data_IF_937420353824
#
_entry.id   IF_937420353824
#
_cell.length_a   1.000
_cell.length_b   1.000
_cell.length_c   1.000
_cell.angle_alpha   90.00
_cell.angle_beta   90.00
_cell.angle_gamma   90.00
#
_symmetry.space_group_name_H-M   'P 1'
#
loop_
_entity.id
_entity.type
_entity.pdbx_description
1 polymer ?
#
# COMPACT_ATOMS: atom_id res chain seq x y z
N UNK A 1 -5.24 2.01 24.80
CA UNK A 1 -6.84 2.23 25.17
C UNK A 1 -6.79 3.66 25.54
N UNK A 2 -7.89 4.60 24.36
CA UNK A 2 -8.07 5.92 25.25
C UNK A 2 -8.98 5.92 26.17
N UNK A 3 -9.05 6.66 27.15
CA UNK A 3 -9.46 7.36 28.16
C UNK A 3 -10.21 8.69 28.25
N UNK A 4 -11.55 9.25 28.12
CA UNK A 4 -11.32 10.55 28.29
C UNK A 4 -12.40 10.29 29.48
N UNK A 5 -12.19 11.55 30.58
CA UNK A 5 -12.58 11.99 31.52
C UNK A 5 -13.27 13.11 31.43
N UNK A 6 -14.94 13.18 31.99
CA UNK A 6 -15.66 14.75 32.12
C UNK A 6 -15.69 14.74 33.78
N UNK A 7 -16.15 15.51 33.69
CA UNK A 7 -17.01 16.40 35.15
C UNK A 7 -15.73 16.46 36.46
N UNK A 8 -14.81 16.47 36.64
CA UNK A 8 -13.36 15.66 37.52
C UNK A 8 -13.38 14.67 37.97
N UNK A 9 -13.80 13.66 36.46
CA UNK A 9 -14.60 12.25 36.82
C UNK A 9 -15.12 11.57 37.75
N UNK A 10 -16.80 12.62 37.28
CA UNK A 10 -17.64 12.02 37.31
C UNK A 10 -18.16 11.02 36.76
N UNK A 11 -17.80 10.72 35.31
CA UNK A 11 -17.68 9.75 34.48
C UNK A 11 -16.69 9.25 33.63
N UNK A 12 -15.85 8.27 32.90
CA UNK A 12 -15.30 8.05 31.76
C UNK A 12 -15.87 7.26 30.87
N UNK A 13 -15.19 7.46 29.68
CA UNK A 13 -15.65 7.14 28.34
C UNK A 13 -14.34 6.44 27.51
N UNK A 14 -14.44 4.97 27.73
CA UNK A 14 -13.20 4.57 27.03
C UNK A 14 -13.34 3.79 25.55
N UNK A 15 -12.49 4.04 24.75
CA UNK A 15 -12.45 3.82 23.37
C UNK A 15 -11.25 2.85 23.08
N UNK A 16 -11.29 1.73 22.90
CA UNK A 16 -10.36 1.23 22.19
C UNK A 16 -10.55 0.65 20.84
N UNK A 17 -9.70 0.45 19.76
CA UNK A 17 -9.78 0.34 18.61
C UNK A 17 -9.43 -1.49 18.65
N UNK A 18 -10.61 -1.58 17.56
CA UNK A 18 -10.74 -3.24 17.37
C UNK A 18 -9.78 -3.44 15.85
N UNK A 19 -8.98 -4.59 16.22
CA UNK A 19 -7.83 -4.95 15.20
C UNK A 19 -8.30 -4.97 14.40
N UNK A 20 -9.80 -4.50 13.50
CA UNK A 20 -10.36 -4.85 12.41
C UNK A 20 -10.37 -3.57 11.71
N UNK A 21 -9.78 -3.60 10.29
CA UNK A 21 -9.54 -2.90 9.31
C UNK A 21 -10.61 -3.48 7.52
N UNK A 22 -11.41 -2.37 7.71
CA UNK A 22 -12.33 -2.24 6.25
C UNK A 22 -11.63 -1.09 5.20
N UNK A 23 -11.71 -1.68 4.26
CA UNK A 23 -11.93 -0.60 3.21
C UNK A 23 -13.08 -0.64 2.03
N UNK A 24 -13.53 0.21 1.86
CA UNK A 24 -14.31 0.07 0.26
C UNK A 24 -14.18 1.23 -0.78
N UNK A 25 -13.95 0.39 -1.93
CA UNK A 25 -13.41 0.57 -3.20
C UNK A 25 -13.91 2.20 -3.31
N UNK A 26 -12.63 3.23 -3.85
CA UNK A 26 -13.51 4.43 -4.72
C UNK A 26 -12.22 4.56 -5.82
N UNK A 27 -12.61 5.66 -6.42
CA UNK A 27 -11.40 6.25 -7.75
C UNK A 27 -9.89 6.83 -7.47
N UNK A 28 -8.66 6.14 -7.01
CA UNK A 28 -7.66 6.92 -6.65
C UNK A 28 -7.94 7.36 -5.06
N UNK A 29 -9.01 7.07 -4.33
CA UNK A 29 -9.08 7.77 -3.03
C UNK A 29 -10.40 6.44 -2.00
N UNK A 30 -10.07 5.43 -1.49
CA UNK A 30 -10.88 4.74 -0.89
C UNK A 30 -11.38 5.23 0.49
N UNK A 31 -12.49 4.69 1.21
CA UNK A 31 -13.11 5.20 2.52
C UNK A 31 -12.27 3.74 3.54
N UNK A 32 -11.50 4.22 4.40
CA UNK A 32 -10.88 3.68 5.23
C UNK A 32 -11.76 3.52 6.66
N UNK A 33 -12.06 2.59 7.21
CA UNK A 33 -13.01 2.33 8.35
C UNK A 33 -12.39 1.16 9.22
N UNK A 34 -12.13 2.32 10.54
CA UNK A 34 -11.65 1.51 11.42
C UNK A 34 -12.67 0.95 12.86
N UNK A 35 -13.19 -0.13 13.31
CA UNK A 35 -14.11 -0.26 14.32
C UNK A 35 -12.80 -0.02 15.67
N UNK A 36 -13.69 0.35 16.52
CA UNK A 36 -13.70 0.86 18.16
C UNK A 36 -14.78 0.06 18.84
N UNK A 37 -14.26 -0.09 20.24
CA UNK A 37 -15.65 -0.45 21.12
C UNK A 37 -15.70 0.19 22.09
N UNK A 38 -16.30 0.92 22.63
CA UNK A 38 -16.92 2.26 23.32
C UNK A 38 -17.46 2.00 24.52
N UNK A 39 -16.99 2.28 25.82
CA UNK A 39 -17.79 2.08 27.03
C UNK A 39 -17.63 3.05 28.08
N UNK A 40 -18.80 3.54 28.47
CA UNK A 40 -18.98 4.44 29.35
C UNK A 40 -18.99 4.29 31.09
N UNK A 41 -18.30 4.34 31.88
CA UNK A 41 -18.36 4.36 33.41
C UNK A 41 -18.41 5.16 34.05
N UNK A 42 -19.28 5.35 35.50
CA UNK A 42 -19.90 6.51 36.50
C UNK A 42 -20.88 7.18 36.25
N UNK A 43 -21.25 8.37 36.28
CA UNK A 43 -22.50 8.81 36.65
C UNK A 43 -22.57 9.56 35.31
N UNK A 44 -23.30 8.67 34.48
CA UNK A 44 -23.67 9.43 33.30
C UNK A 44 -25.15 9.63 32.72
N UNK A 45 -25.73 10.21 31.92
CA UNK A 45 -26.82 9.93 31.47
C UNK A 45 -27.25 9.34 30.58
N UNK A 46 -27.22 7.87 30.25
CA UNK A 46 -27.46 6.57 29.75
C UNK A 46 -27.99 7.46 27.89
N UNK A 47 -27.50 6.74 26.81
CA UNK A 47 -28.36 7.18 25.75
C UNK A 47 -27.85 8.75 25.17
N UNK A 48 -27.01 9.41 26.16
CA UNK A 48 -26.55 11.02 25.94
C UNK A 48 -25.78 10.92 24.87
N UNK A 49 -25.99 11.37 23.79
CA UNK A 49 -25.32 11.45 22.45
C UNK A 49 -23.42 12.60 22.74
N UNK A 50 -22.85 11.59 21.97
CA UNK A 50 -21.79 12.28 21.66
C UNK A 50 -20.70 12.05 20.27
N UNK A 51 -19.98 12.83 19.91
CA UNK A 51 -19.52 13.01 18.39
C UNK A 51 -18.14 12.48 19.05
N UNK A 52 -17.51 11.85 18.05
CA UNK A 52 -16.21 11.00 17.91
C UNK A 52 -15.59 11.53 17.00
N UNK A 53 -14.71 12.16 17.27
CA UNK A 53 -13.82 12.66 15.80
C UNK A 53 -12.50 12.63 16.07
N UNK A 54 -10.97 12.97 15.08
CA UNK A 54 -9.80 12.76 15.84
C UNK A 54 -9.03 12.91 14.13
N UNK A 55 -7.87 12.73 14.58
CA UNK A 55 -6.96 12.48 13.37
C UNK A 55 -6.16 11.34 13.03
N UNK A 56 -5.66 10.65 12.18
CA UNK A 56 -5.29 9.35 11.76
C UNK A 56 -3.85 9.57 11.57
N UNK A 57 -3.09 8.71 11.59
CA UNK A 57 -1.38 9.19 11.43
C UNK A 57 -1.04 7.74 11.61
N UNK A 58 0.31 7.75 10.72
CA UNK A 58 1.22 6.68 10.95
C UNK A 58 1.97 6.85 12.36
N UNK A 59 2.05 5.26 13.11
CA UNK A 59 2.70 5.67 14.40
C UNK A 59 4.41 5.78 13.93
N UNK A 60 5.10 4.85 13.13
CA UNK A 60 6.55 4.57 13.18
C UNK A 60 7.14 5.44 12.19
N UNK A 61 6.41 6.70 11.40
CA UNK A 61 6.55 7.62 10.83
C UNK A 61 6.64 9.22 11.25
N UNK A 62 7.59 10.02 11.98
CA UNK A 62 7.31 11.16 12.34
C UNK A 62 7.47 12.01 11.80
N UNK A 63 6.59 12.79 11.70
CA UNK A 63 6.51 14.65 10.75
C UNK A 63 5.13 14.35 10.28
N UNK A 64 4.86 15.66 9.20
CA UNK A 64 3.81 15.87 8.58
C UNK A 64 3.47 14.72 7.52
N UNK A 65 4.42 14.07 7.02
CA UNK A 65 4.51 13.13 6.13
C UNK A 65 3.40 11.56 6.92
N UNK A 66 3.37 11.89 7.99
CA UNK A 66 2.88 10.63 8.69
C UNK A 66 1.58 10.73 9.02
N UNK A 67 0.69 12.10 8.38
CA UNK A 67 -0.65 12.04 8.62
C UNK A 67 -1.63 11.78 7.63
N UNK A 68 -2.80 10.65 7.81
CA UNK A 68 -3.44 9.93 6.68
C UNK A 68 -4.83 10.26 6.37
N UNK A 69 -5.68 11.31 7.51
CA UNK A 69 -6.54 11.87 7.43
C UNK A 69 -7.18 12.30 8.66
N UNK A 70 -9.07 12.77 8.39
CA UNK A 70 -9.55 13.47 9.72
C UNK A 70 -10.61 11.57 9.72
N UNK A 71 -10.67 11.10 10.81
CA UNK A 71 -11.49 10.35 11.41
C UNK A 71 -12.66 11.09 11.92
N UNK A 72 -13.82 10.78 11.47
CA UNK A 72 -15.10 10.81 12.03
C UNK A 72 -16.12 9.78 11.73
N UNK A 73 -16.94 10.23 12.87
CA UNK A 73 -18.32 9.19 12.90
C UNK A 73 -19.53 9.54 11.88
N UNK A 74 -20.20 8.97 11.33
CA UNK A 74 -21.11 9.38 10.57
C UNK A 74 -22.28 10.17 11.56
N UNK A 75 -22.38 9.35 12.63
CA UNK A 75 -23.86 9.60 13.52
C UNK A 75 -23.40 9.54 14.97
N UNK A 76 -23.77 10.36 15.75
CA UNK A 76 -23.65 10.53 17.35
C UNK A 76 -24.16 8.94 17.77
N UNK A 77 -22.86 9.12 18.82
CA UNK A 77 -22.90 7.56 19.53
C UNK A 77 -23.69 7.89 20.85
N UNK A 78 -24.71 7.05 21.67
CA UNK A 78 -25.20 6.93 22.69
C UNK A 78 -24.46 6.08 23.99
N UNK A 79 -23.65 6.50 24.86
CA UNK A 79 -23.30 6.24 26.34
C UNK A 79 -24.05 5.17 26.52
N UNK A 80 -23.12 3.87 26.67
CA UNK A 80 -23.73 2.77 27.46
C UNK A 80 -22.49 2.07 27.97
N UNK A 81 -23.12 1.25 29.40
CA UNK A 81 -22.41 0.82 30.45
C UNK A 81 -21.89 -0.48 29.82
N UNK A 82 -21.96 -1.03 28.66
CA UNK A 82 -21.48 -1.65 27.93
C UNK A 82 -20.62 -1.52 26.33
N UNK A 83 -19.87 -2.62 25.98
CA UNK A 83 -19.37 -2.56 24.82
C UNK A 83 -20.12 -2.26 23.57
N UNK A 84 -20.11 -0.88 23.18
CA UNK A 84 -20.88 -0.87 21.33
C UNK A 84 -19.52 -0.48 20.46
N UNK A 85 -20.23 -0.91 19.64
CA UNK A 85 -19.50 -0.66 18.86
C UNK A 85 -19.13 0.44 17.91
N UNK A 86 -18.29 1.17 17.78
CA UNK A 86 -18.13 2.80 17.17
C UNK A 86 -16.97 2.57 15.66
N UNK A 87 -17.35 3.15 14.45
CA UNK A 87 -17.13 2.67 13.28
C UNK A 87 -16.25 4.44 13.04
N UNK A 88 -15.46 4.46 12.76
CA UNK A 88 -14.65 6.30 12.20
C UNK A 88 -14.07 6.04 10.87
N UNK A 89 -14.53 6.66 9.99
CA UNK A 89 -14.04 6.38 8.78
C UNK A 89 -12.62 7.85 8.47
N UNK A 90 -11.95 7.50 7.35
CA UNK A 90 -11.14 8.20 6.36
C UNK A 90 -10.88 8.21 5.41
N UNK A 91 -11.36 9.17 4.32
CA UNK A 91 -10.40 9.00 3.45
C UNK A 91 -9.32 8.88 2.95
N UNK A 92 -8.25 7.30 2.00
CA UNK A 92 -7.29 7.39 1.73
C UNK A 92 -6.56 7.11 0.43
N UNK A 93 -5.59 7.55 0.11
CA UNK A 93 -5.21 7.79 -1.71
C UNK A 93 -4.47 6.52 -1.82
N UNK A 94 -4.01 5.92 -2.76
CA UNK A 94 -3.58 5.09 -2.92
C UNK A 94 -2.09 5.26 -2.86
N UNK A 95 -1.69 6.59 -3.17
CA UNK A 95 -0.47 7.28 -2.61
C UNK A 95 -0.08 6.86 -0.99
N UNK A 96 -0.62 7.26 -0.42
CA UNK A 96 -0.45 6.89 1.35
C UNK A 96 -1.00 5.43 1.08
N UNK A 97 -1.53 5.18 0.88
CA UNK A 97 -1.39 3.29 1.32
C UNK A 97 -0.09 2.35 0.63
N UNK A 98 0.21 3.03 -0.16
CA UNK A 98 1.62 2.58 -1.06
C UNK A 98 2.52 3.08 0.08
N UNK A 99 2.63 4.25 0.91
CA UNK A 99 3.73 5.12 1.87
C UNK A 99 3.41 4.15 2.98
N UNK A 100 2.18 3.83 3.41
CA UNK A 100 2.02 3.05 4.58
C UNK A 100 2.67 1.41 4.60
N UNK A 101 2.48 0.65 3.40
CA UNK A 101 2.87 -0.74 2.89
C UNK A 101 4.91 -0.11 2.96
N UNK A 102 5.34 0.44 1.86
CA UNK A 102 6.68 1.09 2.36
C UNK A 102 7.45 0.78 3.45
N UNK A 103 6.45 1.39 5.16
CA UNK A 103 6.81 2.00 6.52
C UNK A 103 6.62 0.23 6.78
N UNK A 104 5.52 -0.14 6.88
CA UNK A 104 5.18 -1.36 7.40
C UNK A 104 6.59 -2.77 7.04
N UNK A 105 6.88 -2.72 5.61
CA UNK A 105 8.08 -3.55 5.24
C UNK A 105 7.62 -4.78 5.53
N UNK A 106 6.35 -5.44 5.13
CA UNK A 106 5.90 -6.90 5.42
C UNK A 106 5.46 -6.78 7.11
N UNK A 107 5.65 -6.07 8.22
CA UNK A 107 5.38 -6.20 9.77
C UNK A 107 3.93 -5.72 9.80
N UNK A 108 3.72 -6.05 11.04
CA UNK A 108 2.09 -5.45 11.08
C UNK A 108 2.29 -3.39 11.10
N UNK A 109 0.75 -2.93 10.87
CA UNK A 109 0.57 -1.60 10.81
C UNK A 109 0.59 -0.77 12.22
N UNK A 110 1.13 -0.32 12.71
CA UNK A 110 0.88 0.88 13.58
C UNK A 110 0.45 1.62 12.98
N UNK A 111 -0.92 2.54 13.84
CA UNK A 111 -1.59 3.54 13.15
C UNK A 111 -1.73 4.42 14.75
N UNK A 112 -1.75 5.61 14.77
CA UNK A 112 -1.94 6.49 15.89
C UNK A 112 -3.32 7.23 15.53
N UNK A 113 -4.13 7.42 16.77
CA UNK A 113 -5.37 7.82 16.06
C UNK A 113 -5.81 9.14 17.27
N UNK A 114 -5.44 10.28 17.08
CA UNK A 114 -5.81 11.22 17.84
C UNK A 114 -7.25 11.93 17.99
N UNK A 115 -7.81 11.70 19.04
CA UNK A 115 -9.10 11.47 19.21
C UNK A 115 -9.76 12.64 19.96
N UNK A 116 -10.85 12.81 19.65
CA UNK A 116 -11.78 14.05 20.30
C UNK A 116 -13.01 13.42 20.75
N UNK A 117 -13.39 13.88 21.65
CA UNK A 117 -14.71 13.51 22.01
C UNK A 117 -15.60 14.35 22.89
N UNK A 118 -16.63 14.47 22.00
CA UNK A 118 -17.39 15.75 22.55
C UNK A 118 -18.86 15.49 22.86
N UNK A 119 -19.41 15.74 24.16
CA UNK A 119 -20.82 15.80 24.64
C UNK A 119 -20.92 16.73 24.14
N UNK A 120 -22.85 16.46 22.91
CA UNK A 120 -23.88 17.09 22.38
C UNK A 120 -25.20 17.63 23.81
N UNK A 121 -25.31 17.02 24.53
CA UNK A 121 -26.04 17.17 25.78
C UNK A 121 -25.41 17.69 27.13
N UNK A 122 -24.64 17.54 27.18
CA UNK A 122 -24.05 18.05 28.51
C UNK A 122 -23.90 19.44 28.55
N UNK A 123 -24.41 19.80 30.39
CA UNK A 123 -25.03 20.90 30.67
C UNK A 123 -23.98 21.31 31.86
N UNK A 124 -23.28 20.47 32.23
CA UNK A 124 -22.91 20.53 33.94
C UNK A 124 -20.94 20.94 34.10
N UNK A 125 -20.58 20.55 32.55
CA UNK A 125 -18.93 19.97 32.83
C UNK A 125 -18.46 20.59 31.29
N UNK A 126 -17.39 20.88 30.91
CA UNK A 126 -16.73 21.39 30.05
C UNK A 126 -16.86 20.05 28.90
N UNK A 127 -17.76 19.96 28.13
CA UNK A 127 -18.22 18.89 27.08
C UNK A 127 -16.92 18.50 26.26
N UNK A 128 -15.65 18.60 25.89
CA UNK A 128 -15.06 18.00 25.02
C UNK A 128 -13.55 17.35 26.12
N UNK A 129 -13.30 16.38 25.33
CA UNK A 129 -12.17 15.75 26.23
C UNK A 129 -11.39 15.40 25.06
N UNK A 130 -9.99 15.06 25.52
CA UNK A 130 -9.14 14.47 23.99
C UNK A 130 -8.21 13.32 24.51
N UNK A 131 -7.92 12.67 24.01
CA UNK A 131 -7.02 11.26 23.88
C UNK A 131 -6.38 10.42 22.96
N UNK A 132 -5.31 9.64 22.71
CA UNK A 132 -4.85 9.23 21.77
C UNK A 132 -5.29 7.18 21.80
N UNK A 133 -5.40 6.69 20.81
CA UNK A 133 -5.16 5.06 21.15
C UNK A 133 -4.42 4.91 19.69
N UNK A 134 -3.41 4.29 19.83
CA UNK A 134 -2.16 3.21 19.13
C UNK A 134 -2.84 2.08 18.54
N UNK A 135 -3.19 1.97 17.14
CA UNK A 135 -4.01 0.62 16.93
C UNK A 135 -2.50 -0.55 15.75
N UNK A 136 -2.66 -1.52 16.57
CA UNK A 136 -1.62 -1.98 15.94
C UNK A 136 -2.61 -2.84 14.99
N UNK A 137 -2.65 -2.81 13.34
CA UNK A 137 -3.09 -3.84 12.37
C UNK A 137 -2.25 -4.77 12.27
N UNK A 138 -2.25 -6.45 12.75
CA UNK A 138 -2.06 -7.70 11.74
C UNK A 138 -1.62 -7.49 10.67
N UNK A 139 -0.44 -8.26 10.09
CA UNK A 139 0.05 -8.06 9.11
C UNK A 139 -1.35 -8.95 7.97
N UNK A 140 -1.46 -9.98 8.53
CA UNK A 140 -2.81 -11.06 7.90
C UNK A 140 -3.74 -9.99 7.64
N UNK A 141 -4.82 -9.43 8.79
CA UNK A 141 -5.84 -8.70 8.70
C UNK A 141 -5.15 -7.45 7.58
N UNK A 142 -4.80 -6.83 7.63
CA UNK A 142 -4.42 -5.44 6.63
C UNK A 142 -4.23 -6.24 5.51
N UNK A 143 -3.21 -7.57 5.20
CA UNK A 143 -3.44 -7.57 3.63
C UNK A 143 -4.62 -8.50 2.97
N UNK A 144 -5.30 -9.00 4.03
CA UNK A 144 -6.87 -9.35 3.67
C UNK A 144 -7.71 -7.99 3.44
N UNK A 145 -7.61 -6.85 3.99
CA UNK A 145 -8.11 -5.57 3.48
C UNK A 145 -7.89 -5.15 2.04
N UNK A 146 -6.40 -5.27 1.98
CA UNK A 146 -5.92 -4.31 0.66
C UNK A 146 -6.32 -5.87 -0.24
N UNK A 147 -6.53 -6.93 0.00
CA UNK A 147 -6.91 -7.92 -1.30
C UNK A 147 -8.40 -7.32 -1.15
N UNK A 148 -9.12 -7.21 -0.24
CA UNK A 148 -10.37 -6.47 -0.73
C UNK A 148 -10.77 -5.42 -1.29
N UNK A 149 -9.74 -4.38 -1.52
CA UNK A 149 -9.47 -3.25 -2.42
C UNK A 149 -9.46 -3.77 -3.88
N UNK A 150 -8.76 -4.58 -4.12
CA UNK A 150 -8.37 -5.22 -5.10
C UNK A 150 -8.16 -6.86 -5.57
N UNK A 151 -9.81 -6.92 -6.04
CA UNK A 151 -10.56 -8.24 -6.08
C UNK A 151 -9.89 -8.86 -7.19
N UNK A 152 -8.68 -8.89 -7.80
CA UNK A 152 -7.39 -9.77 -8.82
C UNK A 152 -6.50 -9.78 -7.92
N UNK A 153 -5.96 -10.65 -7.61
CA UNK A 153 -4.60 -10.82 -6.93
C UNK A 153 -3.43 -10.28 -7.65
N UNK A 154 -2.91 -8.92 -7.33
CA UNK A 154 -1.90 -8.83 -7.80
C UNK A 154 -0.40 -9.02 -6.87
N UNK A 155 0.49 -8.14 -7.67
CA UNK A 155 2.04 -8.39 -7.14
C UNK A 155 2.22 -6.90 -7.24
N UNK A 156 2.42 -6.21 -6.32
CA UNK A 156 2.54 -4.67 -6.00
C UNK A 156 4.36 -4.44 -5.84
N UNK A 157 4.48 -4.50 -6.57
CA UNK A 157 6.25 -4.03 -7.15
C UNK A 157 6.34 -2.69 -7.17
N UNK A 158 6.77 -2.22 -5.87
CA UNK A 158 7.22 -0.86 -5.90
C UNK A 158 8.86 -0.18 -6.90
N UNK A 159 8.57 0.39 -7.22
CA UNK A 159 10.02 0.89 -7.84
C UNK A 159 10.48 2.10 -7.05
N UNK A 160 11.88 2.00 -6.84
CA UNK A 160 12.51 2.93 -6.48
C UNK A 160 12.23 4.36 -6.56
N UNK A 161 12.57 5.20 -5.88
CA UNK A 161 12.90 6.31 -5.97
C UNK A 161 14.22 6.76 -5.82
N UNK A 162 15.30 6.39 -7.12
CA UNK A 162 16.48 6.83 -7.31
C UNK A 162 16.70 8.34 -7.20
N UNK A 163 18.18 8.30 -7.34
CA UNK A 163 19.35 9.51 -7.73
C UNK A 163 19.99 8.82 -8.95
N UNK A 164 20.16 7.85 -9.11
CA UNK A 164 20.31 7.02 -10.78
C UNK A 164 19.85 7.40 -11.93
N UNK A 165 20.37 8.19 -12.55
CA UNK A 165 19.69 8.71 -14.01
C UNK A 165 18.82 7.36 -14.36
N UNK A 166 19.30 6.46 -14.81
CA UNK A 166 19.14 5.67 -15.49
C UNK A 166 17.99 4.54 -15.04
N UNK A 167 18.51 3.97 -13.61
CA UNK A 167 16.92 3.79 -12.63
C UNK A 167 16.04 4.12 -13.01
N UNK A 168 15.88 5.89 -12.55
CA UNK A 168 14.58 6.80 -12.72
C UNK A 168 14.23 6.78 -14.34
N UNK A 169 14.83 6.43 -14.93
CA UNK A 169 14.32 6.13 -16.85
C UNK A 169 13.62 5.00 -16.47
N UNK A 170 13.86 4.17 -16.54
CA UNK A 170 13.43 2.62 -16.33
C UNK A 170 12.42 2.72 -15.57
N UNK A 171 11.91 3.41 -14.33
CA UNK A 171 10.96 3.75 -13.34
C UNK A 171 10.21 4.24 -14.22
N UNK A 172 10.30 5.59 -15.12
CA UNK A 172 9.31 6.02 -15.98
C UNK A 172 8.89 5.72 -17.15
N UNK A 173 9.51 4.67 -17.77
CA UNK A 173 9.21 3.54 -18.37
C UNK A 173 8.26 2.71 -18.41
N UNK A 174 8.16 2.05 -17.41
CA UNK A 174 7.15 1.44 -16.40
C UNK A 174 5.85 1.88 -15.94
N UNK A 175 5.94 3.41 -15.41
CA UNK A 175 4.74 4.13 -15.30
C UNK A 175 4.09 4.21 -16.98
N UNK A 176 4.89 4.62 -18.02
CA UNK A 176 4.41 5.02 -19.53
C UNK A 176 4.12 3.62 -19.77
N UNK A 177 4.41 2.64 -19.37
CA UNK A 177 4.08 1.24 -20.14
C UNK A 177 2.40 0.66 -19.42
N UNK A 178 2.31 0.88 -18.25
CA UNK A 178 0.90 0.87 -17.51
C UNK A 178 -0.12 1.82 -18.30
N UNK A 179 0.44 2.63 -18.77
CA UNK A 179 -0.55 3.84 -19.24
C UNK A 179 -0.92 3.52 -20.71
N UNK A 180 0.44 3.04 -21.45
CA UNK A 180 0.27 1.90 -22.69
C UNK A 180 -1.13 0.70 -22.18
N UNK A 181 -0.99 0.38 -21.58
CA UNK A 181 -2.08 -1.00 -21.37
C UNK A 181 -3.27 -0.28 -20.99
N UNK A 182 -3.53 0.47 -20.25
CA UNK A 182 -4.71 1.27 -20.07
C UNK A 182 -5.23 1.68 -21.40
N UNK A 183 -4.79 2.11 -22.57
CA UNK A 183 -4.59 2.47 -23.64
C UNK A 183 -4.94 1.47 -25.27
N UNK A 184 -4.71 0.18 -24.34
CA UNK A 184 -5.00 -0.74 -25.25
C UNK A 184 -3.66 -0.82 -25.93
N UNK A 185 -2.37 -0.30 -25.67
CA UNK A 185 -1.12 -0.56 -27.08
C UNK A 185 -0.58 -1.55 -26.37
N UNK A 186 -0.58 -2.67 -26.16
CA UNK A 186 0.10 -3.87 -25.98
C UNK A 186 1.62 -3.99 -26.35
N UNK A 187 1.41 -3.83 -27.40
CA UNK A 187 2.99 -4.08 -28.01
C UNK A 187 4.16 -2.60 -27.70
N UNK A 188 3.08 -1.76 -27.66
CA UNK A 188 4.31 -0.74 -26.89
C UNK A 188 4.44 -0.52 -25.58
N UNK A 189 3.25 -1.34 -24.73
CA UNK A 189 4.07 -2.14 -23.57
C UNK A 189 4.88 -2.57 -23.43
N UNK A 190 5.34 -3.93 -24.17
CA UNK A 190 6.44 -4.59 -23.97
C UNK A 190 7.04 -3.67 -24.13
N UNK A 191 7.25 -2.95 -25.40
CA UNK A 191 8.69 -2.14 -25.84
C UNK A 191 8.96 -1.53 -24.80
N UNK A 192 8.35 -1.07 -24.20
CA UNK A 192 8.84 0.06 -23.02
C UNK A 192 9.17 -0.87 -21.80
N UNK A 193 8.39 -1.52 -21.33
CA UNK A 193 8.80 -3.08 -20.71
C UNK A 193 10.89 -3.46 -20.70
N UNK A 194 10.89 -3.37 -22.00
CA UNK A 194 11.93 -4.17 -22.23
C UNK A 194 13.63 -3.28 -22.49
N UNK A 195 12.80 -1.85 -22.83
CA UNK A 195 13.80 -0.51 -22.79
C UNK A 195 13.65 -0.57 -20.93
N UNK A 196 12.98 -1.02 -19.90
CA UNK A 196 13.35 -0.76 -18.46
C UNK A 196 14.32 -1.77 -18.17
N UNK A 197 14.48 -2.82 -18.92
CA UNK A 197 15.74 -3.96 -18.41
C UNK A 197 17.15 -2.98 -19.05
N UNK A 198 17.49 -2.76 -19.74
CA UNK A 198 18.66 -1.51 -20.06
C UNK A 198 19.40 -1.57 -18.39
N UNK A 199 18.74 -0.53 -18.07
CA UNK A 199 19.43 -0.33 -16.47
C UNK A 199 19.63 -1.43 -15.76
N UNK A 200 19.18 -2.99 -15.27
CA UNK A 200 19.24 -3.85 -14.96
C UNK A 200 20.10 -4.44 -14.98
N UNK A 201 20.58 -4.76 -17.20
CA UNK A 201 21.06 -5.83 -17.51
C UNK A 201 22.69 -4.53 -17.18
N UNK A 202 22.75 -3.69 -17.71
CA UNK A 202 24.03 -3.04 -17.26
C UNK A 202 24.55 -3.40 -15.42
N UNK A 203 23.65 -2.41 -14.91
CA UNK A 203 23.76 -2.97 -13.38
C UNK A 203 24.32 -4.05 -12.96
N UNK A 204 23.80 -5.58 -13.51
CA UNK A 204 24.04 -6.51 -13.14
C UNK A 204 25.39 -7.43 -14.05
N UNK A 205 26.03 -6.61 -15.42
CA UNK A 205 26.56 -7.16 -15.94
C UNK A 205 26.01 -8.85 -16.61
N UNK A 206 24.67 -8.12 -16.75
CA UNK A 206 23.86 -9.39 -17.52
C UNK A 206 24.61 -10.63 -18.45
N UNK A 207 24.86 -9.68 -19.50
CA UNK A 207 25.57 -10.21 -20.98
C UNK A 207 26.71 -10.96 -20.56
N UNK A 208 27.72 -10.50 -19.58
CA UNK A 208 28.66 -11.51 -19.59
C UNK A 208 28.66 -12.83 -18.80
N UNK A 209 27.67 -12.35 -17.71
CA UNK A 209 27.31 -13.53 -16.86
C UNK A 209 26.32 -14.87 -17.49
N UNK A 210 25.45 -13.86 -18.72
CA UNK A 210 24.42 -14.86 -19.30
C UNK A 210 25.64 -15.88 -19.97
N UNK A 211 26.54 -15.16 -20.93
CA UNK A 211 27.42 -16.06 -21.70
C UNK A 211 27.88 -16.92 -21.19
N UNK A 212 28.64 -16.70 -19.81
CA UNK A 212 29.48 -18.03 -19.22
C UNK A 212 28.65 -18.91 -18.27
N UNK A 213 27.08 -18.44 -18.07
CA UNK A 213 25.90 -19.31 -17.63
C UNK A 213 25.40 -20.11 -18.27
N UNK A 214 25.46 -19.79 -19.58
CA UNK A 214 24.80 -20.55 -20.77
C UNK A 214 25.64 -22.11 -20.88
N UNK A 215 26.79 -22.52 -20.87
CA UNK A 215 28.25 -22.87 -20.89
C UNK A 215 28.32 -23.78 -19.71
N UNK A 216 27.05 -23.72 -18.48
CA UNK A 216 26.99 -24.52 -17.23
C UNK A 216 25.45 -25.35 -17.59
N UNK A 217 25.31 -26.36 -16.91
CA UNK A 217 24.13 -27.05 -16.96
C UNK A 217 23.49 -26.50 -16.11
N UNK A 218 21.95 -26.67 -15.94
CA UNK A 218 21.24 -25.69 -15.00
C UNK A 218 21.36 -25.93 -13.51
N UNK A 219 22.00 -27.24 -13.00
CA UNK A 219 22.09 -27.82 -11.64
C UNK A 219 23.57 -26.67 -11.31
N UNK A 220 24.51 -26.59 -11.96
CA UNK A 220 25.69 -26.03 -11.61
C UNK A 220 26.10 -24.33 -11.66
N UNK A 221 24.73 -23.50 -12.25
CA UNK A 221 24.67 -22.27 -12.18
C UNK A 221 24.38 -21.64 -10.46
N UNK A 222 25.02 -21.35 -10.19
CA UNK A 222 25.17 -19.97 -8.77
C UNK A 222 23.76 -18.95 -9.04
N UNK A 223 23.62 -18.52 -8.39
CA UNK A 223 22.17 -17.25 -8.21
C UNK A 223 22.76 -16.26 -8.99
N UNK A 224 23.72 -16.17 -9.56
CA UNK A 224 23.93 -14.66 -9.91
C UNK A 224 23.62 -14.91 -11.53
N UNK A 225 23.74 -16.20 -11.89
CA UNK A 225 23.85 -16.45 -13.46
C UNK A 225 22.65 -17.24 -13.72
N UNK A 226 21.93 -17.31 -12.70
CA UNK A 226 20.72 -18.13 -12.53
C UNK A 226 19.84 -16.57 -12.95
N UNK A 227 19.89 -15.56 -11.86
CA UNK A 227 19.44 -14.27 -12.53
C UNK A 227 19.70 -13.73 -13.95
N UNK A 228 21.03 -13.56 -14.54
CA UNK A 228 21.19 -13.33 -15.31
C UNK A 228 20.71 -14.12 -16.55
N UNK A 229 20.49 -15.07 -17.14
CA UNK A 229 19.25 -16.33 -17.55
C UNK A 229 18.35 -15.46 -17.51
N UNK A 230 17.59 -15.32 -16.56
CA UNK A 230 15.99 -14.31 -16.45
C UNK A 230 16.27 -13.86 -16.88
N UNK A 231 16.97 -12.39 -16.68
CA UNK A 231 16.96 -11.37 -17.20
C UNK A 231 17.43 -11.49 -18.88
N UNK A 232 18.14 -11.96 -19.38
CA UNK A 232 18.44 -12.32 -20.28
C UNK A 232 17.71 -12.69 -21.54
N UNK A 233 16.35 -13.74 -20.66
CA UNK A 233 15.54 -14.39 -21.58
C UNK A 233 14.17 -13.28 -21.00
N UNK A 234 13.66 -12.83 -20.47
CA UNK A 234 12.74 -11.39 -19.99
C UNK A 234 13.27 -10.69 -21.46
N UNK A 235 14.65 -9.77 -21.74
CA UNK A 235 14.64 -9.13 -22.65
C UNK A 235 14.81 -9.75 -23.67
N UNK A 236 15.01 -11.06 -24.40
CA UNK A 236 14.97 -11.45 -25.49
C UNK A 236 13.50 -11.33 -26.11
N UNK A 237 12.63 -12.09 -24.88
CA UNK A 237 11.28 -11.90 -25.15
C UNK A 237 10.39 -10.71 -25.58
N UNK A 238 11.12 -9.72 -24.88
CA UNK A 238 10.26 -8.53 -24.85
C UNK A 238 11.14 -7.81 -26.35
N UNK A 239 12.21 -8.18 -26.46
CA UNK A 239 12.33 -7.93 -27.69
C UNK A 239 12.05 -8.01 -28.80
N UNK A 240 11.22 -8.71 -28.82
CA UNK A 240 10.03 -9.25 -30.53
C UNK A 240 8.99 -8.03 -30.39
N UNK A 241 8.95 -7.03 -29.13
CA UNK A 241 7.76 -5.88 -29.54
C UNK A 241 8.53 -4.93 -30.52
N UNK A 242 9.61 -4.36 -30.69
CA UNK A 242 10.59 -3.38 -31.51
C UNK A 242 10.56 -3.87 -32.61
N UNK A 243 10.55 -5.34 -32.60
CA UNK A 243 11.30 -5.79 -34.06
C UNK A 243 10.36 -7.06 -34.83
N UNK A 244 10.69 -6.96 -36.60
CA UNK A 244 9.84 -7.17 -37.35
C UNK A 244 10.92 -8.18 -37.82
N UNK A 245 11.82 -8.95 -37.36
CA UNK A 245 12.79 -9.62 -38.13
C UNK A 245 11.72 -10.97 -38.66
N UNK A 246 12.36 -11.45 -40.11
CA UNK A 246 11.54 -12.46 -40.83
C UNK A 246 12.12 -13.63 -40.46
N UNK A 247 10.91 -14.66 -39.97
CA UNK A 247 11.17 -15.92 -39.72
C UNK A 247 11.26 -15.90 -37.76
N UNK A 248 11.47 -14.66 -37.30
CA UNK A 248 11.59 -14.70 -35.95
C UNK A 248 10.08 -14.13 -34.93
N UNK A 249 10.25 -12.73 -34.98
CA UNK A 249 9.62 -11.38 -34.37
C UNK A 249 8.40 -11.24 -35.17
N UNK A 250 8.25 -11.31 -36.67
CA UNK A 250 7.01 -11.03 -37.64
C UNK A 250 5.90 -11.34 -36.90
N UNK A 251 5.66 -12.33 -36.40
CA UNK A 251 4.08 -13.20 -35.96
C UNK A 251 4.04 -12.74 -34.76
N UNK A 252 4.59 -12.41 -33.82
CA UNK A 252 4.26 -11.77 -32.39
C UNK A 252 3.36 -11.44 -32.27
N UNK A 253 2.54 -11.50 -31.79
CA UNK A 253 1.13 -10.87 -31.37
C UNK A 253 1.06 -10.50 -29.55
N UNK A 254 1.31 -9.65 -29.33
CA UNK A 254 1.18 -8.75 -27.58
C UNK A 254 -0.77 -8.89 -27.21
N UNK A 255 -0.36 -9.70 -26.39
CA UNK A 255 -1.93 -9.79 -25.61
C UNK A 255 -2.04 -8.75 -24.05
N UNK A 256 -3.24 -8.01 -23.83
CA UNK A 256 -3.47 -7.21 -22.19
C UNK A 256 -2.34 -8.30 -21.39
N UNK A 257 -2.40 -9.58 -21.63
CA UNK A 257 -1.88 -10.39 -20.70
C UNK A 257 -0.42 -10.21 -20.41
N UNK A 258 0.43 -10.62 -22.24
CA UNK A 258 1.72 -10.62 -22.20
C UNK A 258 2.43 -9.43 -21.53
N UNK A 259 1.25 -8.66 -22.10
CA UNK A 259 1.70 -6.73 -21.40
C UNK A 259 2.23 -6.58 -19.89
N UNK A 260 1.02 -7.18 -19.18
CA UNK A 260 0.97 -7.05 -18.01
C UNK A 260 1.80 -8.10 -17.21
N UNK A 261 2.64 -9.32 -17.90
CA UNK A 261 3.05 -9.74 -17.42
C UNK A 261 4.95 -9.43 -17.75
N UNK A 262 5.07 -8.70 -18.84
CA UNK A 262 6.18 -8.13 -19.22
C UNK A 262 6.56 -6.80 -18.18
N UNK A 263 5.59 -6.08 -18.02
CA UNK A 263 5.59 -4.76 -17.22
C UNK A 263 5.87 -5.48 -15.55
N UNK A 264 5.54 -6.58 -15.39
CA UNK A 264 5.77 -6.96 -13.53
C UNK A 264 6.90 -7.53 -13.86
N UNK A 265 7.56 -7.81 -14.96
CA UNK A 265 8.90 -8.61 -14.48
C UNK A 265 9.71 -7.63 -14.35
N UNK A 266 10.04 -6.87 -15.55
CA UNK A 266 10.48 -5.17 -15.57
C UNK A 266 10.75 -4.70 -14.05
N UNK A 267 9.43 -4.72 -13.74
CA UNK A 267 9.46 -4.00 -12.48
C UNK A 267 9.82 -4.62 -11.35
N UNK A 268 10.09 -5.81 -11.39
CA UNK A 268 10.27 -6.83 -10.25
C UNK A 268 11.84 -7.05 -10.55
N UNK A 269 12.37 -6.65 -11.69
CA UNK A 269 14.05 -6.86 -11.85
C UNK A 269 14.59 -5.64 -11.44
N UNK A 270 13.98 -4.72 -12.01
CA UNK A 270 14.04 -3.64 -11.36
C UNK A 270 14.38 -2.90 -10.04
N UNK A 271 13.10 -3.71 -9.35
CA UNK A 271 13.35 -3.14 -7.39
C UNK A 271 14.56 -3.91 -7.20
N UNK A 272 14.91 -4.95 -7.63
CA UNK A 272 15.77 -6.14 -6.81
C UNK A 272 17.33 -4.96 -7.06
N UNK A 273 17.11 -4.22 -7.85
CA UNK A 273 18.38 -3.24 -8.21
C UNK A 273 18.41 -2.13 -6.80
N UNK A 274 17.54 -2.35 -5.80
CA UNK A 274 17.15 -1.35 -4.70
C UNK A 274 18.51 -1.43 -3.46
N UNK A 275 18.53 -2.89 -3.91
CA UNK A 275 19.95 -2.93 -2.58
C UNK A 275 20.87 -3.26 -3.32
N UNK A 276 21.61 -2.99 -4.54
CA UNK A 276 22.53 -3.00 -5.37
C UNK A 276 22.92 -1.57 -5.45
N UNK A 277 24.39 -1.11 -5.17
CA UNK A 277 25.49 -0.06 -5.59
C UNK A 277 24.96 0.14 -6.82
#
# INVERSE_FOLDING_TARGET
MANFSFGSNDYSVNIRAQHNVNFIPGWDTHRLALTFEVTARGNYTVDAPFLVSGTLWAHETPGPASWIGVLHTPRPVGLKSFAANLTLETSVTDQQLRGLERTRAGNDLALRAELSLTALTETKHWPVADDQEIIRVPHATWSNALTQLDAGAFVDVLIPVTTVEARATAARRIREAKTAIRDQRYEHAVALARAALDPVREACNTKKLHDQAVQKKAGERDQEERWAILIQSAYALFSGAPHDDAGTTENFTWTRTDAIAAVATAAGLLARLEDRP
#
